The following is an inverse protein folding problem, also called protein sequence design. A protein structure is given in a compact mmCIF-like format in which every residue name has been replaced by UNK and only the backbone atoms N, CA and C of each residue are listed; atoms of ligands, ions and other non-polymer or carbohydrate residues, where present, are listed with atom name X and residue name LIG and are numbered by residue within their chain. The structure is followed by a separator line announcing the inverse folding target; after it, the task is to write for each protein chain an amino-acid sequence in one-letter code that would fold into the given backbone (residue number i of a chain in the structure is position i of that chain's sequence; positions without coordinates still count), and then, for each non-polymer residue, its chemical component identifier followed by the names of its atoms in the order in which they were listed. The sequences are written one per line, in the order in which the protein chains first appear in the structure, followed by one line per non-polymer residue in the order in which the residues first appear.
data_IF_405667609710
#
_entry.id   IF_405667609710
#
_cell.length_a   1.000
_cell.length_b   1.000
_cell.length_c   1.000
_cell.angle_alpha   90.00
_cell.angle_beta   90.00
_cell.angle_gamma   90.00
#
_symmetry.space_group_name_H-M   'P 1'
#
loop_
_entity.id
_entity.type
_entity.pdbx_description
1 polymer ?
#
# COMPACT_ATOMS: atom_id res chain seq x y z
N UNK A 1 45.80 -9.03 27.39
CA UNK A 1 45.61 -7.59 28.35
C UNK A 1 45.60 -6.42 27.66
N UNK A 2 46.09 -6.48 26.22
CA UNK A 2 45.84 -4.95 25.14
C UNK A 2 44.40 -4.77 24.98
N UNK A 3 43.54 -5.70 24.59
CA UNK A 3 42.53 -5.55 24.61
C UNK A 3 41.52 -4.95 25.94
N UNK A 4 41.57 -5.75 26.43
CA UNK A 4 40.96 -5.37 28.44
C UNK A 4 41.34 -3.48 28.38
N UNK A 5 42.49 -3.24 28.13
CA UNK A 5 43.10 -1.73 28.55
C UNK A 5 42.26 -0.63 27.26
N UNK A 6 42.11 -1.74 26.01
CA UNK A 6 41.13 -0.83 24.83
C UNK A 6 39.70 -0.03 25.31
N UNK A 7 39.09 -1.61 25.83
CA UNK A 7 38.09 -1.16 25.95
C UNK A 7 37.76 -0.27 27.12
N UNK A 8 38.34 -0.76 28.23
CA UNK A 8 38.30 0.30 29.74
C UNK A 8 38.38 1.61 29.26
N UNK A 9 39.45 1.86 28.15
CA UNK A 9 40.04 3.42 27.54
C UNK A 9 38.84 3.72 26.84
N UNK A 10 37.75 2.85 26.25
CA UNK A 10 37.15 2.46 25.08
C UNK A 10 37.32 3.65 23.89
N UNK A 11 38.60 2.82 23.40
CA UNK A 11 38.88 3.08 22.13
C UNK A 11 38.90 1.61 21.48
N UNK A 12 37.67 1.60 20.77
CA UNK A 12 37.15 1.09 20.01
C UNK A 12 37.73 0.69 18.66
N UNK A 13 38.19 1.82 17.77
CA UNK A 13 38.80 1.29 16.56
C UNK A 13 40.16 0.76 16.85
N UNK A 14 41.03 1.09 18.18
CA UNK A 14 42.32 0.27 18.29
C UNK A 14 41.81 -1.44 18.74
N UNK A 15 40.35 -1.77 19.39
CA UNK A 15 40.46 -2.38 20.06
C UNK A 15 39.82 -3.74 19.20
N UNK A 16 39.01 -3.12 17.93
CA UNK A 16 38.82 -3.93 16.75
C UNK A 16 39.86 -4.33 16.32
N UNK A 17 40.45 -3.85 15.82
CA UNK A 17 42.00 -4.00 15.04
C UNK A 17 42.48 -5.00 15.87
N UNK A 18 42.45 -4.78 17.43
CA UNK A 18 43.11 -6.19 18.27
C UNK A 18 42.55 -7.49 18.03
N UNK A 19 41.24 -7.27 18.18
CA UNK A 19 40.22 -8.80 17.47
C UNK A 19 40.94 -9.24 16.38
N UNK A 20 41.16 -8.29 15.34
CA UNK A 20 41.01 -8.29 14.05
C UNK A 20 42.44 -9.39 13.88
N UNK A 21 43.80 -8.71 14.84
CA UNK A 21 44.87 -8.85 14.62
C UNK A 21 44.68 -10.31 15.18
N UNK A 22 43.95 -10.99 16.77
CA UNK A 22 43.76 -12.17 17.19
C UNK A 22 43.42 -13.38 16.21
N UNK A 23 42.44 -12.87 15.54
CA UNK A 23 41.84 -13.72 14.86
C UNK A 23 42.67 -14.17 13.68
N UNK A 24 43.23 -12.93 12.97
CA UNK A 24 44.48 -13.91 11.55
C UNK A 24 45.15 -14.60 12.51
N UNK A 25 45.73 -15.12 13.62
CA UNK A 25 46.80 -15.54 14.29
C UNK A 25 46.27 -17.27 14.11
N UNK A 26 44.26 -17.23 14.81
CA UNK A 26 43.98 -18.23 14.79
C UNK A 26 42.57 -18.12 14.25
N UNK A 27 42.35 -18.44 12.66
CA UNK A 27 41.14 -18.30 12.15
C UNK A 27 40.04 -19.12 12.61
N UNK A 28 40.14 -19.63 13.63
CA UNK A 28 39.09 -21.04 13.34
C UNK A 28 38.36 -20.51 15.08
N UNK A 29 38.88 -19.19 15.52
CA UNK A 29 38.04 -18.53 16.88
C UNK A 29 36.56 -18.05 16.52
N UNK A 30 35.90 -18.38 16.10
CA UNK A 30 34.55 -17.86 15.98
C UNK A 30 33.91 -17.12 16.71
N UNK A 31 34.49 -17.17 18.41
CA UNK A 31 33.88 -16.11 19.51
C UNK A 31 34.70 -14.74 19.15
N UNK A 32 35.63 -14.47 18.14
CA UNK A 32 36.32 -13.15 17.98
C UNK A 32 35.48 -12.43 17.17
N UNK A 33 34.87 -13.59 16.04
CA UNK A 33 34.15 -13.03 14.77
C UNK A 33 32.86 -11.87 15.60
N UNK A 34 32.35 -12.61 16.35
CA UNK A 34 30.80 -12.60 17.47
C UNK A 34 31.03 -11.29 18.06
N UNK A 35 32.41 -11.40 18.59
CA UNK A 35 32.94 -10.19 19.63
C UNK A 35 33.24 -8.51 18.93
N UNK A 36 33.85 -9.16 17.44
CA UNK A 36 34.09 -7.91 16.32
C UNK A 36 32.47 -7.07 16.43
N UNK A 37 31.48 -7.91 15.92
CA UNK A 37 30.37 -7.57 15.28
C UNK A 37 29.44 -6.76 16.49
N UNK A 38 29.23 -7.86 17.74
CA UNK A 38 28.72 -6.76 18.79
C UNK A 38 29.41 -5.68 19.40
N UNK A 39 31.25 -5.42 19.06
CA UNK A 39 31.08 -3.91 19.83
C UNK A 39 31.21 -3.27 18.59
N UNK A 40 31.04 -3.39 17.32
CA UNK A 40 30.64 -2.41 16.18
C UNK A 40 29.21 -1.64 16.43
N UNK A 41 27.88 -2.84 16.37
CA UNK A 41 26.94 -2.68 16.71
C UNK A 41 26.56 -1.76 17.65
N UNK A 42 27.48 -2.17 18.92
CA UNK A 42 27.05 -1.23 19.83
C UNK A 42 27.73 0.23 19.96
N UNK A 43 28.64 0.04 19.12
CA UNK A 43 29.22 1.54 19.16
C UNK A 43 29.52 2.35 18.17
N UNK A 44 28.42 1.83 17.35
CA UNK A 44 27.80 2.28 15.75
C UNK A 44 29.39 2.65 14.75
N UNK A 45 29.91 1.56 15.10
CA UNK A 45 31.27 1.26 14.23
C UNK A 45 30.92 0.39 13.24
N UNK A 46 29.64 -0.08 12.94
CA UNK A 46 29.91 -0.85 11.71
C UNK A 46 30.08 -0.93 10.45
N UNK A 47 30.44 0.15 9.97
CA UNK A 47 30.98 0.40 8.85
C UNK A 47 32.55 -0.21 8.37
N UNK A 48 33.17 -0.01 9.77
CA UNK A 48 34.95 -0.53 10.29
C UNK A 48 34.99 -2.11 10.77
N UNK A 49 33.95 -2.81 10.99
CA UNK A 49 33.48 -4.03 11.08
C UNK A 49 33.10 -4.51 9.87
N UNK A 50 32.38 -3.78 8.82
CA UNK A 50 32.62 -4.58 7.82
C UNK A 50 33.81 -4.47 6.92
N UNK A 51 34.78 -3.07 7.12
CA UNK A 51 35.99 -3.80 6.30
C UNK A 51 36.73 -5.20 7.15
N UNK A 52 37.12 -4.76 8.11
CA UNK A 52 37.86 -5.41 9.38
C UNK A 52 37.16 -7.09 8.31
N UNK A 53 35.41 -7.42 8.11
CA UNK A 53 35.06 -9.05 8.19
C UNK A 53 35.63 -9.25 6.69
N UNK A 54 35.50 -8.13 5.47
CA UNK A 54 35.85 -8.17 4.09
C UNK A 54 37.27 -8.40 4.33
N UNK A 55 38.13 -8.04 5.02
CA UNK A 55 39.43 -8.59 5.26
C UNK A 55 39.96 -9.81 5.38
N UNK A 56 39.12 -10.22 6.31
CA UNK A 56 38.80 -11.25 7.30
C UNK A 56 38.75 -12.52 6.42
N UNK A 57 37.63 -12.21 5.25
CA UNK A 57 37.03 -13.26 4.21
C UNK A 57 37.66 -13.53 3.22
N UNK A 58 39.08 -12.58 3.49
CA UNK A 58 40.17 -13.39 2.01
C UNK A 58 41.26 -14.63 2.82
N UNK A 59 41.22 -14.38 3.82
CA UNK A 59 41.72 -15.37 4.46
C UNK A 59 41.48 -16.40 5.44
N UNK A 60 40.28 -16.30 5.78
CA UNK A 60 39.37 -17.01 6.07
C UNK A 60 38.67 -17.72 4.92
N UNK A 61 37.64 -19.17 4.90
CA UNK A 61 36.46 -19.38 4.87
C UNK A 61 35.12 -19.61 5.85
N UNK A 62 35.43 -19.13 6.69
CA UNK A 62 34.26 -18.91 7.59
C UNK A 62 33.30 -18.73 7.40
N UNK A 63 31.71 -19.81 7.16
CA UNK A 63 30.34 -19.16 7.16
C UNK A 63 30.38 -18.02 7.42
N UNK A 64 30.62 -17.83 9.01
CA UNK A 64 30.07 -16.90 9.92
C UNK A 64 30.51 -15.58 9.56
N UNK A 65 31.75 -15.33 8.92
CA UNK A 65 32.11 -13.99 8.27
C UNK A 65 30.90 -13.56 7.03
N UNK A 66 30.74 -14.87 6.19
CA UNK A 66 29.59 -14.48 5.12
C UNK A 66 27.98 -14.03 6.07
N UNK A 67 27.61 -14.98 6.95
CA UNK A 67 26.41 -14.54 7.68
C UNK A 67 26.34 -13.39 8.50
N UNK A 68 27.54 -12.95 8.98
CA UNK A 68 27.53 -11.44 9.76
C UNK A 68 27.53 -10.26 8.75
N UNK A 69 28.32 -10.63 7.49
CA UNK A 69 28.42 -9.18 6.56
C UNK A 69 26.93 -9.25 5.73
N UNK A 70 26.41 -10.91 5.17
CA UNK A 70 24.94 -10.73 4.94
C UNK A 70 24.00 -9.84 6.07
N UNK A 71 24.16 -9.78 7.42
CA UNK A 71 23.35 -9.04 7.94
C UNK A 71 23.85 -7.48 8.31
N UNK A 72 24.80 -7.08 8.33
CA UNK A 72 25.54 -5.95 7.96
C UNK A 72 24.82 -5.19 6.25
N UNK A 73 25.36 -6.05 5.59
CA UNK A 73 24.33 -5.54 4.42
C UNK A 73 22.97 -5.41 4.10
N UNK A 74 22.04 -6.39 5.07
CA UNK A 74 20.62 -5.86 5.41
C UNK A 74 20.01 -4.96 6.03
N UNK A 75 20.92 -4.84 7.16
CA UNK A 75 20.70 -3.84 8.21
C UNK A 75 20.92 -2.54 7.36
N UNK A 76 22.29 -2.31 6.63
CA UNK A 76 22.66 -1.07 6.14
C UNK A 76 21.26 -0.94 4.75
N UNK A 77 20.52 -1.18 4.29
CA UNK A 77 19.74 -1.14 3.41
C UNK A 77 20.42 -2.03 1.54
N UNK A 78 21.56 -2.66 1.73
CA UNK A 78 22.29 -2.92 0.83
C UNK A 78 21.88 -3.98 -0.17
N UNK A 79 20.67 -4.45 -0.13
CA UNK A 79 20.12 -5.79 -0.22
C UNK A 79 20.49 -6.65 -1.41
N UNK A 80 21.27 -5.42 -2.63
CA UNK A 80 21.78 -6.18 -3.16
C UNK A 80 23.52 -7.01 -3.32
N UNK A 81 23.80 -6.45 -2.78
CA UNK A 81 25.33 -7.36 -1.64
C UNK A 81 24.70 -8.30 -1.15
N UNK A 82 23.87 -7.87 -0.06
CA UNK A 82 23.15 -9.13 0.97
C UNK A 82 22.84 -10.35 0.05
N UNK A 83 22.12 -9.99 -1.34
CA UNK A 83 21.42 -11.42 -1.91
C UNK A 83 22.60 -12.00 -2.71
N UNK A 84 24.25 -11.35 -3.22
CA UNK A 84 25.17 -11.27 -3.79
C UNK A 84 25.84 -12.82 -2.73
N UNK A 85 26.46 -12.35 -1.25
CA UNK A 85 26.51 -13.04 -0.68
C UNK A 85 26.10 -14.33 0.27
N UNK A 86 24.45 -14.08 0.53
CA UNK A 86 23.69 -15.37 0.45
C UNK A 86 23.75 -16.36 -0.92
N UNK A 87 23.64 -16.27 -2.17
CA UNK A 87 24.77 -16.76 -3.06
C UNK A 87 25.92 -17.70 -2.81
N UNK A 88 26.70 -16.71 -2.02
CA UNK A 88 27.91 -17.43 -1.96
C UNK A 88 27.66 -18.45 -0.26
N UNK A 89 27.29 -18.19 0.21
CA UNK A 89 26.80 -18.98 1.27
C UNK A 89 26.09 -20.35 1.18
N UNK A 90 25.09 -20.02 0.24
CA UNK A 90 24.20 -20.85 -0.03
C UNK A 90 25.52 -21.81 -0.82
N UNK A 91 26.00 -21.78 -2.11
CA UNK A 91 27.03 -22.13 -2.80
C UNK A 91 27.89 -23.20 -1.69
N UNK A 92 28.62 -22.87 -0.92
CA UNK A 92 29.41 -23.05 -0.22
C UNK A 92 28.96 -24.29 1.03
N UNK A 93 28.09 -24.09 1.56
CA UNK A 93 27.08 -24.95 2.50
C UNK A 93 26.11 -25.52 1.92
N UNK A 94 25.99 -25.29 0.87
CA UNK A 94 24.51 -26.26 0.31
C UNK A 94 23.25 -25.31 1.27
N UNK A 95 22.16 -25.37 0.30
CA UNK A 95 20.89 -24.59 0.74
C UNK A 95 20.09 -25.63 1.79
N UNK A 96 19.80 -24.78 2.74
CA UNK A 96 18.64 -25.03 3.83
C UNK A 96 17.51 -24.33 3.51
N UNK A 97 16.13 -24.50 4.08
CA UNK A 97 15.58 -24.02 3.96
C UNK A 97 15.37 -22.41 4.60
N UNK A 98 15.58 -22.63 5.99
CA UNK A 98 16.17 -21.02 6.37
C UNK A 98 16.71 -20.17 5.29
N UNK A 99 17.64 -20.65 4.57
CA UNK A 99 18.83 -20.00 4.21
C UNK A 99 17.89 -19.41 2.64
N UNK A 100 17.04 -19.89 2.21
CA UNK A 100 16.44 -20.07 1.20
C UNK A 100 15.28 -18.92 1.37
N UNK A 101 14.33 -19.24 2.48
CA UNK A 101 13.24 -18.23 3.11
C UNK A 101 14.24 -16.70 3.38
N UNK A 102 15.23 -16.67 4.04
CA UNK A 102 16.12 -15.30 4.29
C UNK A 102 16.57 -14.74 2.66
N UNK A 103 17.17 -15.47 1.90
CA UNK A 103 16.93 -14.74 0.23
C UNK A 103 15.96 -14.78 -0.15
N UNK A 104 14.69 -15.10 -0.09
CA UNK A 104 13.52 -14.87 -0.76
C UNK A 104 13.09 -13.24 -0.19
N UNK A 105 13.19 -13.34 1.28
CA UNK A 105 13.35 -11.89 1.93
C UNK A 105 13.63 -10.94 1.36
N UNK A 106 15.19 -10.76 0.86
CA UNK A 106 15.82 -9.93 0.45
C UNK A 106 15.60 -9.59 -0.74
N UNK A 107 14.83 -10.64 -1.40
CA UNK A 107 14.49 -10.36 -2.92
C UNK A 107 13.15 -9.70 -2.96
N UNK A 108 12.24 -10.11 -1.98
CA UNK A 108 10.84 -9.30 -1.80
C UNK A 108 11.00 -7.59 -1.07
N UNK A 109 12.54 -7.17 -0.87
CA UNK A 109 13.20 -5.70 -0.31
C UNK A 109 13.58 -5.21 -1.78
N UNK A 110 13.40 -5.65 -2.47
CA UNK A 110 13.83 -5.23 -4.01
C UNK A 110 13.14 -5.76 -5.07
N UNK A 111 11.60 -6.08 -4.37
CA UNK A 111 10.65 -6.34 -5.34
C UNK A 111 10.54 -7.21 -6.95
N UNK A 112 11.64 -8.07 -6.58
CA UNK A 112 12.06 -9.41 -7.24
C UNK A 112 10.95 -10.33 -7.23
N UNK A 113 9.89 -10.35 -7.62
CA UNK A 113 8.50 -11.16 -7.50
C UNK A 113 8.83 -12.69 -7.75
N UNK A 114 9.56 -12.26 -9.27
CA UNK A 114 9.48 -13.79 -10.18
C UNK A 114 10.77 -14.65 -9.65
N UNK A 115 11.73 -14.02 -8.64
CA UNK A 115 12.64 -14.43 -8.23
C UNK A 115 12.39 -15.27 -6.92
N UNK A 116 11.37 -14.26 -6.02
CA UNK A 116 10.53 -15.26 -5.04
C UNK A 116 10.07 -16.19 -4.97
N UNK A 117 8.95 -16.25 -6.38
CA UNK A 117 8.29 -17.27 -7.05
C UNK A 117 9.38 -18.30 -7.41
N UNK A 118 10.42 -18.30 -8.15
CA UNK A 118 11.41 -19.80 -8.24
C UNK A 118 12.06 -20.34 -7.14
N UNK A 119 12.56 -19.46 -6.13
CA UNK A 119 13.45 -19.56 -5.04
C UNK A 119 12.29 -20.91 -4.06
N UNK A 120 11.25 -20.24 -3.86
CA UNK A 120 10.18 -20.66 -3.13
C UNK A 120 9.20 -21.91 -3.72
N UNK A 121 8.66 -21.72 -4.59
CA UNK A 121 7.81 -22.73 -5.56
C UNK A 121 8.40 -24.59 -4.89
N UNK A 122 9.53 -24.28 -5.57
CA UNK A 122 10.26 -25.91 -4.60
C UNK A 122 10.27 -26.24 -3.74
N UNK A 123 9.89 -25.10 -2.35
CA UNK A 123 10.35 -25.81 -1.31
C UNK A 123 8.90 -25.75 -0.51
N UNK A 124 7.82 -25.04 -1.03
CA UNK A 124 6.68 -25.31 -1.09
C UNK A 124 5.67 -26.66 -1.67
N UNK A 125 6.38 -26.87 -3.16
CA UNK A 125 5.96 -28.00 -2.95
C UNK A 125 6.19 -29.28 -2.98
N UNK A 126 7.35 -29.18 -1.90
CA UNK A 126 8.13 -30.50 -0.79
C UNK A 126 6.89 -30.14 0.41
N UNK A 127 6.42 -29.65 0.28
CA UNK A 127 6.08 -29.59 1.40
C UNK A 127 5.89 -28.63 2.78
N UNK A 128 6.80 -28.06 2.92
CA UNK A 128 7.21 -26.55 3.93
C UNK A 128 5.93 -25.38 2.81
N UNK A 129 5.10 -25.99 4.32
CA UNK A 129 3.93 -24.61 4.24
C UNK A 129 4.07 -23.82 5.98
N UNK A 130 5.63 -23.37 5.84
CA UNK A 130 5.68 -22.33 6.87
C UNK A 130 4.67 -20.77 6.74
N UNK A 131 4.22 -20.59 7.66
CA UNK A 131 3.50 -19.06 7.64
C UNK A 131 3.89 -17.89 6.64
N UNK A 132 5.47 -18.21 6.43
CA UNK A 132 6.42 -17.19 6.13
C UNK A 132 6.44 -17.40 4.93
N UNK A 133 6.47 -18.87 4.61
CA UNK A 133 6.73 -19.18 3.22
C UNK A 133 5.79 -18.93 2.10
N UNK A 134 4.17 -19.00 2.86
CA UNK A 134 3.09 -19.37 2.50
C UNK A 134 2.47 -17.44 2.21
N UNK A 135 2.94 -16.66 3.17
CA UNK A 135 3.07 -15.25 2.96
C UNK A 135 3.67 -14.46 1.59
N UNK A 136 4.88 -14.82 2.08
CA UNK A 136 5.76 -14.77 0.54
C UNK A 136 5.23 -14.77 -0.64
N UNK A 137 4.86 -15.90 -1.08
CA UNK A 137 4.41 -16.71 -2.28
C UNK A 137 3.23 -15.74 -2.71
N UNK A 138 1.93 -15.09 -1.63
CA UNK A 138 1.18 -14.63 -1.66
C UNK A 138 1.61 -13.48 -2.56
N UNK A 139 2.39 -13.01 -1.59
CA UNK A 139 2.65 -11.21 -2.31
C UNK A 139 3.53 -11.43 -3.33
N UNK A 140 4.29 -12.25 -3.43
CA UNK A 140 4.44 -12.48 -4.79
C UNK A 140 3.80 -12.67 -6.28
N UNK A 141 2.88 -14.03 -6.16
CA UNK A 141 2.08 -14.13 -6.88
C UNK A 141 1.20 -12.96 -7.52
N UNK A 142 0.70 -12.40 -5.99
CA UNK A 142 -0.96 -10.95 -6.23
C UNK A 142 0.18 -10.00 -6.91
N UNK A 143 1.23 -9.86 -6.66
CA UNK A 143 2.35 -8.61 -7.32
C UNK A 143 2.13 -9.08 -9.02
N UNK A 144 2.46 -10.18 -9.18
CA UNK A 144 2.62 -10.96 -10.86
C UNK A 144 1.22 -10.93 -11.23
N UNK A 145 0.52 -10.76 -11.04
CA UNK A 145 -1.01 -10.93 -11.17
C UNK A 145 -1.45 -12.64 -11.62
N UNK A 146 -0.60 -13.16 -10.32
CA UNK A 146 -0.59 -15.04 -10.78
C UNK A 146 -2.38 -15.62 -9.99
N UNK A 147 -2.92 -14.62 -10.22
CA UNK A 147 -4.20 -15.19 -9.53
C UNK A 147 -4.47 -16.98 -9.53
N UNK A 148 -4.22 -17.60 -9.92
CA UNK A 148 -4.67 -18.87 -10.05
C UNK A 148 -3.52 -19.57 -8.61
N UNK A 149 -2.75 -19.49 -9.15
CA UNK A 149 -1.20 -19.80 -7.85
C UNK A 149 -1.50 -19.06 -6.40
N UNK A 150 -2.01 -17.81 -6.87
CA UNK A 150 -2.25 -17.28 -5.13
C UNK A 150 -3.85 -17.56 -5.14
N UNK A 151 -4.68 -18.29 -5.36
CA UNK A 151 -5.92 -19.30 -5.20
C UNK A 151 -5.13 -20.84 -4.15
N UNK A 152 -4.45 -21.31 -4.05
CA UNK A 152 -4.21 -22.21 -4.42
C UNK A 152 -3.24 -22.16 -3.17
N UNK A 153 -2.40 -21.43 -2.48
CA UNK A 153 -1.67 -21.17 -1.52
C UNK A 153 -2.47 -20.32 -0.35
N UNK A 154 -3.46 -19.63 -1.01
CA UNK A 154 -4.35 -19.07 -0.16
C UNK A 154 -5.44 -20.29 0.76
N UNK A 155 -5.67 -21.33 -0.20
CA UNK A 155 -6.48 -22.28 0.31
C UNK A 155 -5.38 -23.24 1.47
N UNK A 156 -3.67 -23.06 0.93
CA UNK A 156 -3.45 -23.92 1.81
C UNK A 156 -3.11 -23.42 3.06
N UNK A 157 -2.93 -22.01 2.86
CA UNK A 157 -2.74 -21.19 3.96
C UNK A 157 -4.10 -21.05 5.40
N UNK A 158 -5.29 -21.35 4.32
CA UNK A 158 -6.63 -21.37 5.14
C UNK A 158 -7.12 -22.66 5.84
N UNK A 159 -6.64 -23.79 4.91
CA UNK A 159 -6.41 -25.27 5.81
C UNK A 159 -5.33 -25.51 6.56
N UNK A 160 -4.43 -25.10 6.23
CA UNK A 160 -3.20 -25.13 7.24
C UNK A 160 -3.12 -24.61 8.75
N UNK A 161 -3.71 -23.07 8.78
CA UNK A 161 -3.54 -22.23 9.79
C UNK A 161 -4.86 -21.76 9.71
N UNK A 162 -5.95 -22.77 10.29
CA UNK A 162 -7.60 -22.35 10.25
C UNK A 162 -8.08 -22.12 11.70
N UNK A 163 -7.39 -21.20 12.48
CA UNK A 163 -7.09 -20.66 13.64
C UNK A 163 -7.10 -19.26 13.83
N UNK A 164 -6.54 -19.27 12.78
CA UNK A 164 -6.38 -17.89 12.10
C UNK A 164 -7.31 -17.05 10.91
N UNK A 165 -7.15 -15.72 11.12
CA UNK A 165 -8.25 -14.88 10.41
C UNK A 165 -7.62 -15.07 8.51
N UNK A 166 -6.45 -14.75 8.63
CA UNK A 166 -5.62 -14.25 7.56
C UNK A 166 -5.69 -15.34 6.42
N UNK A 167 -5.73 -16.51 6.62
CA UNK A 167 -6.05 -17.59 5.40
C UNK A 167 -7.23 -17.64 4.95
N UNK A 168 -8.30 -17.08 5.79
CA UNK A 168 -9.66 -16.18 5.00
C UNK A 168 -9.65 -15.16 4.30
N UNK A 169 -8.92 -14.60 4.91
CA UNK A 169 -9.18 -13.03 4.21
C UNK A 169 -8.47 -12.91 2.60
N UNK A 170 -7.12 -14.04 2.61
CA UNK A 170 -6.32 -14.18 1.51
C UNK A 170 -7.03 -15.07 0.31
N UNK A 171 -7.79 -15.96 0.68
CA UNK A 171 -8.70 -16.59 -0.05
C UNK A 171 -9.85 -15.77 -0.59
N UNK A 172 -10.31 -14.94 0.00
CA UNK A 172 -11.54 -14.14 -0.41
C UNK A 172 -10.95 -13.19 -1.20
N UNK A 173 -9.90 -12.16 -0.84
CA UNK A 173 -9.39 -11.37 -1.86
C UNK A 173 -8.71 -11.98 -2.83
N UNK A 174 -8.09 -13.34 -3.24
CA UNK A 174 -7.79 -14.13 -4.59
C UNK A 174 -8.94 -14.29 -5.00
N UNK A 175 -10.03 -14.44 -4.95
CA UNK A 175 -11.62 -15.11 -5.77
C UNK A 175 -12.00 -13.69 -5.90
N UNK A 176 -12.36 -12.53 -5.54
CA UNK A 176 -12.13 -11.10 -5.61
C UNK A 176 -11.34 -10.56 -7.09
N UNK A 177 -10.20 -10.85 -6.59
CA UNK A 177 -9.22 -10.71 -7.68
C UNK A 177 -9.63 -11.38 -9.34
N UNK A 178 -9.91 -12.95 -9.31
CA UNK A 178 -10.70 -13.71 -10.04
C UNK A 178 -11.92 -13.37 -10.36
N UNK A 179 -12.59 -11.98 -9.81
CA UNK A 179 -13.92 -11.88 -10.48
C UNK A 179 -15.20 -12.87 -9.76
N UNK A 180 -14.79 -14.02 -8.83
CA UNK A 180 -15.36 -14.53 -8.39
C UNK A 180 -16.34 -14.14 -7.22
N UNK A 181 -16.88 -13.19 -7.14
CA UNK A 181 -17.93 -12.71 -5.86
C UNK A 181 -18.29 -13.43 -5.10
N UNK A 182 -18.86 -14.52 -5.81
CA UNK A 182 -19.47 -15.90 -4.84
C UNK A 182 -18.98 -16.22 -4.13
N UNK A 183 -17.87 -16.97 -4.81
CA UNK A 183 -16.79 -17.57 -3.93
C UNK A 183 -16.05 -16.82 -2.69
N UNK A 184 -15.76 -15.43 -2.83
CA UNK A 184 -15.40 -14.81 -1.85
C UNK A 184 -16.35 -14.46 -0.59
N UNK A 185 -17.69 -14.59 -1.01
CA UNK A 185 -18.88 -14.15 -0.32
C UNK A 185 -19.11 -15.28 0.77
N UNK A 186 -18.45 -16.61 -0.06
CA UNK A 186 -18.58 -18.18 0.65
C UNK A 186 -17.41 -18.11 1.99
N UNK A 187 -16.11 -17.95 1.13
CA UNK A 187 -15.24 -17.39 2.33
C UNK A 187 -15.30 -16.65 3.55
N UNK A 188 -15.73 -15.69 3.69
CA UNK A 188 -16.10 -14.22 4.20
C UNK A 188 -17.30 -15.14 5.13
N UNK A 189 -18.04 -16.02 4.90
CA UNK A 189 -19.38 -16.15 5.37
C UNK A 189 -19.29 -17.31 6.57
N UNK A 190 -18.03 -18.19 5.93
CA UNK A 190 -17.18 -19.31 7.17
C UNK A 190 -16.98 -19.08 7.47
N UNK A 191 -16.11 -17.48 8.05
CA UNK A 191 -14.96 -16.97 8.49
C UNK A 191 -15.77 -16.23 10.13
N UNK A 192 -17.08 -15.81 9.41
CA UNK A 192 -17.32 -14.95 10.40
C UNK A 192 -18.06 -15.43 11.81
N UNK A 193 -18.41 -16.43 12.21
CA UNK A 193 -18.29 -17.21 12.67
C UNK A 193 -17.79 -18.02 13.81
N UNK A 194 -16.29 -18.02 13.05
CA UNK A 194 -15.10 -18.50 13.68
C UNK A 194 -14.45 -17.29 14.37
N UNK A 195 -14.13 -16.06 13.70
CA UNK A 195 -13.95 -15.02 14.09
C UNK A 195 -14.82 -13.43 14.47
N UNK A 196 -15.91 -14.16 15.20
CA UNK A 196 -16.77 -13.25 15.38
C UNK A 196 -16.33 -11.57 15.75
N UNK A 197 -15.43 -11.48 16.34
CA UNK A 197 -14.94 -10.09 16.52
C UNK A 197 -13.85 -9.01 15.39
N UNK A 198 -13.60 -10.04 14.17
CA UNK A 198 -12.79 -9.51 13.10
C UNK A 198 -13.44 -8.55 12.34
N UNK A 199 -13.15 -7.49 11.98
CA UNK A 199 -14.03 -6.08 11.71
C UNK A 199 -13.97 -6.51 9.82
N UNK A 200 -12.67 -6.92 9.44
CA UNK A 200 -12.27 -7.65 8.14
C UNK A 200 -13.85 -8.01 7.71
N UNK A 201 -13.92 -9.25 8.05
CA UNK A 201 -14.91 -9.79 7.28
C UNK A 201 -16.79 -9.24 6.69
N UNK A 202 -16.76 -8.88 8.18
CA UNK A 202 -18.64 -8.30 8.02
C UNK A 202 -18.22 -6.56 7.13
N UNK A 203 -16.61 -6.15 7.12
CA UNK A 203 -16.95 -5.06 6.00
C UNK A 203 -16.56 -5.63 4.67
N UNK A 204 -15.59 -6.81 4.11
CA UNK A 204 -15.73 -7.06 2.57
C UNK A 204 -17.03 -7.41 2.63
N UNK A 205 -17.68 -8.13 3.31
CA UNK A 205 -18.92 -8.79 2.94
C UNK A 205 -20.01 -7.15 2.52
N UNK A 206 -20.15 -6.35 3.19
CA UNK A 206 -20.52 -4.68 2.87
C UNK A 206 -20.57 -4.73 1.72
N UNK A 207 -18.63 -4.15 1.60
CA UNK A 207 -18.10 -4.05 0.09
C UNK A 207 -18.86 -4.39 -1.25
N UNK A 208 -18.79 -6.06 -1.25
CA UNK A 208 -19.39 -6.68 -2.10
C UNK A 208 -20.59 -6.79 -2.48
N UNK A 209 -21.64 -6.65 -1.64
CA UNK A 209 -23.21 -6.52 -1.33
C UNK A 209 -23.48 -5.20 -1.97
N UNK A 210 -22.57 -3.72 -1.68
CA UNK A 210 -22.72 -2.76 -1.95
C UNK A 210 -22.46 -2.45 -3.35
N UNK A 211 -21.08 -2.92 -4.14
CA UNK A 211 -20.73 -3.14 -5.68
C UNK A 211 -21.67 -3.70 -6.26
N UNK A 212 -22.55 -4.68 -5.54
CA UNK A 212 -23.16 -5.30 -6.17
C UNK A 212 -25.05 -5.19 -6.14
N UNK A 213 -24.66 -4.12 -5.48
CA UNK A 213 -26.14 -3.52 -5.47
C UNK A 213 -27.49 -3.72 -4.22
N UNK A 214 -26.91 -4.92 -3.79
CA UNK A 214 -27.66 -5.36 -2.99
C UNK A 214 -27.43 -4.59 -1.28
N UNK A 215 -27.95 -3.20 -1.59
CA UNK A 215 -27.78 -2.39 -0.04
C UNK A 215 -28.55 -3.05 0.69
N UNK A 216 -29.94 -3.66 1.09
CA UNK A 216 -29.62 -4.34 1.80
C UNK A 216 -28.77 -5.60 2.97
N UNK A 217 -28.31 -6.08 2.11
CA UNK A 217 -27.01 -7.15 2.49
C UNK A 217 -26.13 -6.12 3.02
N UNK A 218 -25.72 -4.99 2.18
CA UNK A 218 -24.32 -4.14 2.66
C UNK A 218 -24.52 -3.27 3.77
N UNK A 219 -25.79 -2.70 3.80
CA UNK A 219 -26.62 -2.42 5.10
C UNK A 219 -26.10 -2.89 6.36
N UNK A 220 -26.73 -3.91 6.31
CA UNK A 220 -26.45 -5.01 7.76
C UNK A 220 -25.27 -5.66 7.91
N UNK A 221 -24.14 -5.50 7.27
CA UNK A 221 -22.53 -5.87 7.20
C UNK A 221 -22.00 -4.93 7.64
N UNK A 222 -22.49 -3.60 6.84
CA UNK A 222 -21.76 -2.33 7.55
C UNK A 222 -22.07 -2.13 8.78
N UNK A 223 -23.12 -2.18 9.48
CA UNK A 223 -24.12 -2.49 10.80
C UNK A 223 -22.80 -3.25 11.54
N UNK A 224 -22.90 -3.86 11.12
CA UNK A 224 -22.07 -5.41 12.01
C UNK A 224 -20.89 -4.96 11.95
N UNK A 225 -20.11 -4.25 11.06
CA UNK A 225 -18.44 -3.94 11.46
C UNK A 225 -18.43 -2.57 11.97
N UNK A 226 -19.48 -1.71 12.25
CA UNK A 226 -19.64 -1.00 13.28
C UNK A 226 -19.81 -1.49 14.26
N UNK A 227 -20.48 -2.41 14.64
CA UNK A 227 -20.59 -3.20 15.89
C UNK A 227 -19.57 -3.32 16.76
N UNK A 228 -18.59 -3.83 15.52
CA UNK A 228 -17.12 -4.47 15.70
C UNK A 228 -16.54 -3.09 16.22
N UNK A 229 -16.17 -2.31 15.20
CA UNK A 229 -15.35 -1.45 15.32
C UNK A 229 -16.31 0.04 15.39
N UNK A 230 -16.58 0.89 15.94
CA UNK A 230 -17.31 1.69 15.80
C UNK A 230 -17.34 3.26 14.88
N UNK A 231 -15.77 3.21 15.47
CA UNK A 231 -14.82 4.57 14.97
C UNK A 231 -14.12 3.95 13.28
N UNK A 232 -14.86 2.58 12.99
CA UNK A 232 -14.23 2.49 11.28
C UNK A 232 -15.00 3.42 10.36
N UNK A 233 -13.64 4.53 10.09
CA UNK A 233 -13.88 5.42 9.23
C UNK A 233 -14.74 5.16 7.74
N UNK A 234 -13.73 4.02 7.28
CA UNK A 234 -13.71 3.19 6.00
C UNK A 234 -15.53 3.04 5.70
N UNK A 235 -15.72 2.10 6.62
CA UNK A 235 -17.32 1.29 6.98
C UNK A 235 -18.01 2.84 6.89
N UNK A 236 -18.25 3.82 7.91
CA UNK A 236 -19.24 5.08 7.81
C UNK A 236 -19.11 6.02 6.50
N UNK A 237 -17.93 5.89 5.88
CA UNK A 237 -17.88 6.29 4.48
C UNK A 237 -18.62 5.88 3.28
N UNK A 238 -18.04 4.56 3.46
CA UNK A 238 -18.99 3.74 1.92
C UNK A 238 -20.06 3.53 2.80
N UNK A 239 -20.66 3.17 4.22
CA UNK A 239 -22.53 3.13 4.17
C UNK A 239 -23.20 4.86 3.93
N UNK A 240 -22.07 5.83 3.91
CA UNK A 240 -22.85 7.33 3.21
C UNK A 240 -22.73 7.28 2.27
N UNK A 241 -21.86 6.68 1.43
CA UNK A 241 -22.22 6.22 -0.06
C UNK A 241 -23.03 6.01 -0.66
N UNK A 242 -23.28 4.64 0.19
CA UNK A 242 -24.26 3.72 -0.33
C UNK A 242 -25.97 4.52 -0.49
N UNK A 243 -25.61 5.41 0.84
CA UNK A 243 -27.20 6.20 1.12
C UNK A 243 -27.47 6.92 0.01
N UNK A 244 -26.40 7.38 -0.62
CA UNK A 244 -26.09 8.79 -1.86
C UNK A 244 -26.82 7.62 -2.89
N UNK A 245 -26.30 6.62 -3.46
CA UNK A 245 -26.62 5.55 -4.36
C UNK A 245 -28.55 5.28 -4.11
N UNK A 246 -28.99 5.74 -3.01
CA UNK A 246 -30.07 4.87 -2.48
C UNK A 246 -31.17 6.58 -2.80
N UNK A 247 -30.54 7.29 -2.82
CA UNK A 247 -31.22 8.77 -2.59
C UNK A 247 -31.75 9.50 -1.04
N UNK A 248 -31.05 8.48 -0.42
CA UNK A 248 -31.66 8.81 1.13
C UNK A 248 -30.01 9.94 1.60
N UNK A 249 -30.24 10.93 0.97
CA UNK A 249 -29.41 11.97 1.81
C UNK A 249 -29.33 12.62 3.15
N UNK A 250 -30.23 11.83 3.74
CA UNK A 250 -30.36 12.29 5.24
C UNK A 250 -30.01 11.69 6.05
N UNK A 251 -29.40 10.08 5.48
CA UNK A 251 -28.60 9.67 6.62
C UNK A 251 -27.73 9.38 5.91
N UNK A 252 -26.92 9.47 4.66
CA UNK A 252 -25.86 10.17 4.62
C UNK A 252 -25.04 11.66 4.89
N UNK A 253 -26.04 12.57 5.08
CA UNK A 253 -25.81 13.60 5.76
C UNK A 253 -25.28 13.56 7.35
N UNK A 254 -26.35 12.88 7.63
CA UNK A 254 -25.90 12.20 9.44
C UNK A 254 -24.62 11.92 9.33
N UNK A 255 -24.08 11.22 8.42
CA UNK A 255 -22.84 10.12 8.45
C UNK A 255 -21.75 11.30 8.14
N UNK A 256 -21.66 11.99 7.35
CA UNK A 256 -20.75 12.74 6.75
C UNK A 256 -20.71 13.80 8.05
N UNK A 257 -21.13 14.69 8.53
CA UNK A 257 -21.32 15.41 9.68
C UNK A 257 -20.78 14.74 10.70
N UNK A 258 -21.36 13.27 11.25
CA UNK A 258 -20.79 12.81 12.30
C UNK A 258 -19.54 12.78 12.00
N UNK A 259 -18.58 12.25 10.90
CA UNK A 259 -17.54 11.88 10.80
C UNK A 259 -16.30 13.13 11.16
N UNK A 260 -17.39 14.37 10.86
CA UNK A 260 -16.37 15.43 10.29
C UNK A 260 -16.17 16.43 11.59
N UNK A 261 -17.51 16.06 12.63
CA UNK A 261 -17.10 16.46 13.42
C UNK A 261 -16.72 15.59 14.79
N UNK A 262 -16.51 14.41 14.36
CA UNK A 262 -15.21 13.41 15.28
C UNK A 262 -13.53 13.63 15.04
N UNK A 263 -13.32 14.45 13.91
CA UNK A 263 -12.10 14.64 13.25
C UNK A 263 -11.89 15.84 12.98
N UNK A 264 -11.64 17.02 12.91
CA UNK A 264 -11.71 18.48 12.84
C UNK A 264 -10.51 18.08 11.71
N UNK A 265 -9.58 17.65 12.13
CA UNK A 265 -8.82 17.57 10.65
C UNK A 265 -8.88 16.37 9.51
N UNK A 266 -9.88 15.54 9.75
CA UNK A 266 -10.82 14.68 8.25
C UNK A 266 -10.86 15.83 7.10
N UNK A 267 -9.39 16.01 5.89
CA UNK A 267 -10.00 16.74 4.96
C UNK A 267 -10.23 15.88 4.09
N UNK A 268 -9.94 14.58 3.80
CA UNK A 268 -10.81 13.34 3.32
C UNK A 268 -11.95 13.74 2.96
N UNK A 269 -13.19 13.34 4.89
CA UNK A 269 -14.45 13.42 4.70
C UNK A 269 -14.80 14.49 4.59
N UNK A 270 -13.87 15.78 4.38
CA UNK A 270 -14.53 16.95 4.19
C UNK A 270 -14.65 17.11 2.51
N UNK A 271 -13.75 16.84 1.72
CA UNK A 271 -13.79 16.72 0.59
C UNK A 271 -14.44 16.27 0.37
N UNK A 272 -14.63 15.01 0.41
CA UNK A 272 -16.05 13.95 -0.06
C UNK A 272 -17.52 14.07 -0.13
N UNK A 273 -17.47 14.66 1.02
CA UNK A 273 -18.55 15.43 0.81
C UNK A 273 -19.02 16.65 0.79
N UNK A 274 -18.10 17.60 0.63
CA UNK A 274 -18.09 18.53 -0.36
C UNK A 274 -18.82 18.35 -2.22
N UNK A 275 -18.14 16.58 -2.42
CA UNK A 275 -18.04 16.80 -3.70
C UNK A 275 -19.42 16.37 -3.68
N UNK A 276 -19.85 15.49 -3.23
CA UNK A 276 -21.25 14.83 -3.11
C UNK A 276 -22.38 15.84 -3.07
N UNK A 277 -22.29 17.10 -2.32
CA UNK A 277 -23.44 17.98 -2.15
C UNK A 277 -22.95 18.55 -3.47
N UNK A 278 -22.37 18.82 -4.08
CA UNK A 278 -22.11 19.63 -5.14
C UNK A 278 -22.76 18.37 -6.46
N UNK A 279 -22.96 17.15 -6.40
CA UNK A 279 -23.41 16.90 -7.61
C UNK A 279 -25.20 15.90 -7.77
N UNK A 280 -25.52 16.39 -6.06
CA UNK A 280 -27.07 15.93 -5.92
C UNK A 280 -27.86 17.13 -6.95
N UNK A 281 -28.78 16.63 -7.23
CA UNK A 281 -29.46 16.81 -8.50
C UNK A 281 -30.38 18.23 -8.69
N UNK A 282 -30.60 18.34 -7.36
CA UNK A 282 -31.30 19.39 -6.67
C UNK A 282 -30.49 20.49 -5.63
N UNK A 283 -29.46 20.60 -5.70
CA UNK A 283 -28.56 21.54 -4.97
C UNK A 283 -28.79 22.40 -5.28
N UNK A 284 -28.92 23.97 -4.12
CA UNK A 284 -29.34 25.05 -3.59
C UNK A 284 -28.14 25.49 -4.03
N UNK A 285 -28.14 27.00 -4.31
CA UNK A 285 -27.14 27.69 -4.18
C UNK A 285 -26.58 27.63 -2.59
N UNK A 286 -27.02 27.40 -1.70
CA UNK A 286 -26.79 27.38 -0.59
C UNK A 286 -25.69 25.98 0.03
N UNK A 287 -26.40 25.10 -0.31
CA UNK A 287 -25.82 23.85 -0.63
C UNK A 287 -24.08 23.96 -1.37
N UNK A 288 -24.17 24.53 -2.35
CA UNK A 288 -23.19 24.87 -2.73
C UNK A 288 -21.95 25.92 -2.24
N UNK A 289 -22.45 26.74 -1.69
CA UNK A 289 -21.74 27.75 -0.38
C UNK A 289 -21.45 26.66 0.73
N UNK A 290 -21.96 25.73 1.44
CA UNK A 290 -21.34 25.30 2.26
C UNK A 290 -20.50 23.76 1.42
N UNK A 291 -20.72 23.64 0.77
CA UNK A 291 -19.98 22.46 -0.16
C UNK A 291 -18.34 23.28 -0.25
N UNK A 292 -18.37 24.71 -0.67
CA UNK A 292 -17.33 25.32 -0.74
C UNK A 292 -16.69 25.42 0.47
N UNK A 293 -17.32 25.94 1.33
CA UNK A 293 -16.83 25.93 2.67
C UNK A 293 -16.02 24.68 3.55
N UNK A 294 -16.73 23.50 3.12
CA UNK A 294 -16.15 22.12 3.18
C UNK A 294 -14.75 22.14 2.88
N UNK A 295 -14.81 22.19 1.36
CA UNK A 295 -14.13 21.76 0.02
C UNK A 295 -12.65 23.42 0.91
N UNK A 296 -13.06 24.02 0.95
CA UNK A 296 -11.69 25.53 1.35
C UNK A 296 -11.05 24.52 2.88
N UNK A 297 -11.80 24.34 3.61
CA UNK A 297 -11.16 23.56 4.73
C UNK A 297 -10.27 22.20 4.33
N UNK A 298 -10.82 21.20 3.74
CA UNK A 298 -9.94 20.40 2.98
C UNK A 298 -8.64 20.74 2.99
N UNK A 299 -8.52 21.62 1.74
CA UNK A 299 -7.50 22.46 1.22
C UNK A 299 -6.42 23.48 1.95
N UNK A 300 -7.42 24.07 3.22
CA UNK A 300 -6.64 24.48 4.32
C UNK A 300 -5.94 23.42 4.85
N UNK A 301 -6.06 22.23 5.14
CA UNK A 301 -4.95 21.15 5.81
C UNK A 301 -4.28 20.73 4.58
N UNK A 302 -4.58 19.91 3.74
CA UNK A 302 -3.64 19.71 2.41
C UNK A 302 -3.91 20.98 1.38
N UNK A 303 -3.08 21.81 1.27
CA UNK A 303 -3.07 22.62 0.26
C UNK A 303 -2.35 21.88 -0.74
N UNK A 304 -1.64 21.04 -1.35
CA UNK A 304 -0.78 20.43 -2.64
C UNK A 304 -2.24 19.01 -2.97
N UNK A 305 -3.07 18.72 -2.33
CA UNK A 305 -3.99 17.82 -2.81
C UNK A 305 -4.57 18.25 -4.03
N UNK A 306 -4.54 17.62 -5.40
CA UNK A 306 -4.92 18.00 -6.24
C UNK A 306 -6.24 17.43 -6.72
N UNK A 307 -7.01 16.52 -5.94
CA UNK A 307 -8.28 16.06 -5.61
C UNK A 307 -9.78 16.93 -5.10
N UNK A 308 -8.72 17.74 -4.17
CA UNK A 308 -9.18 18.60 -3.27
C UNK A 308 -9.37 20.33 -3.71
N UNK A 309 -8.26 20.56 -4.62
CA UNK A 309 -8.25 21.77 -5.32
C UNK A 309 -9.70 21.76 -6.82
N UNK A 310 -9.66 20.25 -7.10
CA UNK A 310 -10.39 20.03 -7.99
C UNK A 310 -11.85 19.77 -7.88
N UNK A 311 -12.30 19.56 -6.71
CA UNK A 311 -13.36 19.65 -6.10
C UNK A 311 -13.79 20.97 -5.74
N UNK A 312 -13.31 22.13 -5.20
CA UNK A 312 -12.95 23.29 -5.00
C UNK A 312 -13.66 24.10 -6.65
N UNK A 313 -12.81 23.76 -7.63
CA UNK A 313 -12.85 24.56 -8.96
C UNK A 313 -14.31 23.73 -9.30
N UNK A 314 -14.47 22.45 -9.33
CA UNK A 314 -15.74 22.03 -9.77
C UNK A 314 -16.78 22.92 -9.05
N UNK A 315 -17.22 22.80 -7.60
CA UNK A 315 -17.95 23.79 -7.03
C UNK A 315 -18.08 25.53 -7.52
N UNK A 316 -17.19 26.03 -7.48
CA UNK A 316 -17.20 27.33 -8.53
C UNK A 316 -17.76 26.96 -9.52
N UNK A 317 -17.31 26.05 -11.00
CA UNK A 317 -18.48 26.11 -11.78
C UNK A 317 -19.63 25.48 -11.51
N UNK A 318 -20.14 25.07 -10.86
CA UNK A 318 -21.34 24.75 -10.24
C UNK A 318 -22.15 25.91 -9.78
N UNK A 319 -21.51 26.75 -9.55
CA UNK A 319 -21.65 28.16 -8.99
C UNK A 319 -21.88 29.12 -9.94
N UNK A 320 -21.28 29.31 -11.15
CA UNK A 320 -21.20 29.91 -12.25
C UNK A 320 -19.89 30.70 -12.27
N UNK A 321 -19.22 30.59 -11.58
CA UNK A 321 -17.82 31.31 -11.40
C UNK A 321 -16.67 30.97 -12.08
N UNK A 322 -16.81 30.69 -13.45
CA UNK A 322 -15.87 29.95 -14.17
C UNK A 322 -14.46 30.18 -14.19
N UNK A 323 -14.17 31.80 -13.55
CA UNK A 323 -12.96 32.33 -13.67
C UNK A 323 -12.26 31.79 -12.59
N UNK A 324 -12.96 31.65 -11.31
CA UNK A 324 -12.19 30.75 -10.11
C UNK A 324 -12.24 29.42 -10.14
N UNK A 325 -13.07 28.74 -11.32
CA UNK A 325 -13.43 27.56 -11.65
C UNK A 325 -11.89 26.79 -12.32
N UNK A 326 -11.54 28.01 -13.06
CA UNK A 326 -10.08 27.74 -14.10
C UNK A 326 -9.04 27.60 -12.97
N UNK A 327 -8.68 28.97 -12.29
CA UNK A 327 -7.89 28.88 -11.60
C UNK A 327 -7.62 27.64 -10.80
N UNK A 328 -8.82 26.97 -10.28
CA UNK A 328 -8.42 26.24 -9.23
C UNK A 328 -8.23 24.70 -9.78
N UNK A 329 -8.94 24.73 -11.09
CA UNK A 329 -8.27 23.33 -11.66
C UNK A 329 -6.98 23.58 -12.89
N UNK A 330 -6.54 24.70 -12.93
CA UNK A 330 -5.44 24.69 -13.29
C UNK A 330 -4.32 24.41 -12.03
N UNK A 331 -4.62 24.69 -11.17
CA UNK A 331 -3.43 24.89 -9.98
C UNK A 331 -3.93 23.19 -9.40
N UNK A 332 -4.73 22.49 -9.71
CA UNK A 332 -4.81 20.66 -9.36
C UNK A 332 -4.22 20.46 -10.37
N UNK A 333 -3.93 20.75 -11.74
CA UNK A 333 -3.65 20.43 -12.82
C UNK A 333 -1.83 20.25 -12.55
N UNK A 334 -1.26 21.25 -11.92
CA UNK A 334 0.47 21.55 -11.79
C UNK A 334 0.70 19.85 -10.84
N UNK A 335 -0.34 19.98 -10.30
CA UNK A 335 0.13 18.97 -9.04
C UNK A 335 -0.43 17.36 -9.39
N UNK A 336 -1.24 17.03 -10.65
CA UNK A 336 -1.49 16.03 -11.15
C UNK A 336 -1.94 16.15 -12.66
N UNK A 337 -0.75 16.68 -13.55
CA UNK A 337 -0.97 16.90 -14.64
C UNK A 337 -1.35 16.30 -15.69
N UNK A 338 -1.78 15.15 -15.57
CA UNK A 338 -2.25 14.05 -16.58
C UNK A 338 -3.67 13.42 -16.26
N UNK A 339 -4.41 13.73 -14.93
CA UNK A 339 -5.15 13.16 -14.64
C UNK A 339 -6.84 13.36 -15.27
N UNK A 340 -7.42 12.37 -15.87
CA UNK A 340 -8.46 12.34 -16.94
C UNK A 340 -9.54 13.29 -16.18
N UNK A 341 -9.85 13.39 -15.43
CA UNK A 341 -11.10 13.59 -14.43
C UNK A 341 -11.25 15.61 -14.30
N UNK A 342 -9.93 15.52 -13.89
CA UNK A 342 -9.14 16.79 -14.02
C UNK A 342 -9.53 17.71 -15.34
N UNK A 343 -9.37 17.06 -16.44
CA UNK A 343 -9.05 17.44 -17.49
C UNK A 343 -10.09 17.42 -18.15
N UNK A 344 -11.03 16.77 -17.74
CA UNK A 344 -12.18 16.30 -18.51
C UNK A 344 -13.07 18.00 -17.64
N UNK A 345 -13.03 18.28 -16.77
CA UNK A 345 -14.00 19.41 -15.56
C UNK A 345 -13.26 20.98 -16.66
N UNK A 346 -11.60 20.63 -16.49
CA UNK A 346 -11.00 22.03 -17.44
C UNK A 346 -11.90 22.35 -18.59
N UNK A 347 -12.10 21.16 -19.38
CA UNK A 347 -12.76 21.11 -20.71
C UNK A 347 -14.12 21.93 -20.67
N UNK A 348 -14.88 21.20 -19.59
CA UNK A 348 -16.28 21.94 -19.60
C UNK A 348 -16.19 22.85 -19.26
N UNK A 349 -15.06 23.37 -18.39
CA UNK A 349 -15.19 25.06 -17.54
C UNK A 349 -14.96 25.93 -18.99
N UNK A 350 -14.09 25.22 -20.22
CA UNK A 350 -13.36 26.15 -21.21
C UNK A 350 -14.48 26.39 -21.62
N UNK A 351 -15.51 25.51 -22.16
CA UNK A 351 -16.77 25.25 -23.18
C UNK A 351 -17.53 26.62 -22.30
N UNK A 352 -17.65 26.54 -21.18
CA UNK A 352 -18.84 27.65 -20.04
C UNK A 352 -18.00 29.11 -20.45
N UNK A 353 -16.48 28.94 -20.59
CA UNK A 353 -15.93 30.23 -20.67
C UNK A 353 -16.10 30.81 -22.57
N UNK A 354 -16.85 30.23 -23.42
CA UNK A 354 -16.93 30.46 -24.34
C UNK A 354 -15.15 30.18 -25.29
N UNK A 355 -14.00 29.97 -24.57
CA UNK A 355 -12.83 29.35 -25.06
C UNK A 355 -12.79 28.11 -25.57
N UNK A 356 -13.44 27.90 -27.20
CA UNK A 356 -13.83 26.49 -27.46
C UNK A 356 -12.81 26.11 -28.42
N UNK A 357 -11.40 26.86 -28.76
CA UNK A 357 -10.07 26.24 -29.20
C UNK A 357 -9.82 25.03 -27.60
N UNK A 358 -9.37 25.92 -26.44
CA UNK A 358 -9.16 25.25 -25.70
C UNK A 358 -9.61 23.76 -24.99
N UNK A 359 -11.09 24.50 -25.12
CA UNK A 359 -11.61 23.08 -24.69
C UNK A 359 -11.52 21.95 -25.30
N UNK A 360 -11.54 22.21 -27.32
CA UNK A 360 -11.43 21.17 -28.00
C UNK A 360 -9.66 20.20 -28.00
N UNK A 361 -8.54 21.02 -27.91
CA UNK A 361 -7.50 20.58 -27.20
C UNK A 361 -7.37 19.46 -26.27
N UNK A 362 -8.25 19.82 -25.09
CA UNK A 362 -8.39 19.04 -23.90
C UNK A 362 -9.38 18.25 -24.33
N UNK A 363 -10.21 17.99 -24.86
CA UNK A 363 -11.25 16.55 -25.44
C UNK A 363 -10.55 16.00 -25.90
N UNK A 364 -9.07 16.44 -27.23
CA UNK A 364 -8.79 15.41 -27.96
C UNK A 364 -7.50 14.54 -27.07
N UNK A 365 -7.31 15.75 -26.12
CA UNK A 365 -5.90 14.88 -25.09
C UNK A 365 -6.75 13.61 -24.49
N UNK A 366 -7.75 14.11 -23.96
CA UNK A 366 -8.35 12.52 -23.61
C UNK A 366 -9.00 11.50 -24.35
N UNK A 367 -9.21 11.89 -25.32
CA UNK A 367 -9.50 10.88 -26.32
C UNK A 367 -8.13 9.85 -27.01
N UNK A 368 -7.41 10.91 -27.07
CA UNK A 368 -5.67 10.18 -27.32
C UNK A 368 -5.33 9.06 -26.15
N UNK A 369 -5.71 9.21 -25.31
CA UNK A 369 -5.39 8.35 -23.75
C UNK A 369 -6.34 7.50 -23.57
N UNK A 370 -7.78 7.57 -24.42
CA UNK A 370 -8.94 6.53 -24.30
C UNK A 370 -9.82 7.08 -25.12
N UNK A 371 -9.59 6.24 -27.05
CA UNK A 371 -10.10 6.66 -27.72
C UNK A 371 -11.42 6.30 -27.66
N UNK A 372 -12.27 4.88 -26.75
CA UNK A 372 -13.80 4.83 -27.28
C UNK A 372 -14.50 5.49 -26.38
N UNK A 373 -14.13 6.92 -25.18
CA UNK A 373 -14.70 7.42 -24.28
C UNK A 373 -15.80 8.19 -25.42
N UNK A 374 -16.85 7.53 -24.87
CA UNK A 374 -17.99 8.14 -26.15
C UNK A 374 -18.32 9.45 -25.43
N UNK A 375 -18.50 9.34 -24.00
CA UNK A 375 -18.78 10.51 -23.18
C UNK A 375 -18.07 12.28 -24.10
N UNK A 376 -16.57 11.67 -23.80
CA UNK A 376 -15.69 12.89 -24.10
C UNK A 376 -16.07 13.17 -26.19
N UNK A 377 -16.46 12.16 -26.50
CA UNK A 377 -15.95 12.60 -28.23
C UNK A 377 -18.15 13.04 -28.30
N UNK A 378 -18.90 12.57 -27.55
CA UNK A 378 -20.46 13.64 -27.30
C UNK A 378 -19.96 15.14 -26.65
N UNK A 379 -19.18 15.33 -25.95
CA UNK A 379 -18.96 16.43 -25.80
C UNK A 379 -18.43 16.91 -26.69
N UNK A 380 -17.29 16.46 -27.61
CA UNK A 380 -16.50 17.61 -28.56
C UNK A 380 -17.31 17.40 -30.26
N UNK A 381 -17.73 16.54 -30.23
CA UNK A 381 -19.56 16.87 -31.09
C UNK A 381 -20.04 18.32 -31.09
N UNK A 382 -20.37 17.59 -29.89
CA UNK A 382 -21.49 19.04 -29.69
C UNK A 382 -20.50 20.78 -29.76
N UNK A 383 -19.46 20.66 -29.29
CA UNK A 383 -18.52 22.14 -29.88
C UNK A 383 -18.58 21.73 -31.08
N UNK A 384 -18.47 21.48 -31.88
CA UNK A 384 -18.36 21.51 -33.26
C UNK A 384 -19.59 21.65 -34.01
N UNK A 385 -21.11 21.62 -33.37
CA UNK A 385 -22.42 21.68 -34.20
C UNK A 385 -22.16 23.19 -34.17
#
# INVERSE_FOLDING_TARGET
ARANTQYSAQDWTNLLKTYQDIYEVDPHQNEILLKIYEIGVATGNIELVRDILWELKSISQSQLILELLIEIADSSGEYSEAISLMYELIETTGSTDDQIINLSQLHLRIEKFDEVVDILSPIYEKGNHSLEVLRMLLIAYSSLGQIENEINVSKTLMNEYSDIPVGYEALSFSYLQAGSNEKAVEILLQALPKFPDEVTFPFSLATIFYNSRDYFKAENYFHRALTIQPDLVAAKHSLALMYEDMDDTSRSDSLFLHMINQNENDAGGRNDYAYILSERKNSSKEDFNYALQLAERAVAIEPENAAFLDTIGWIYYKLETYQKAEEFIEKSLSYNEDNPVILEHLGDIYVKMNKTIEAINIYEKLLEKDSDNQLIRNKLDKIND
#
